data_IF_365308608174
#
_entry.id   IF_365308608174
#
_cell.length_a   1.000
_cell.length_b   1.000
_cell.length_c   1.000
_cell.angle_alpha   90.00
_cell.angle_beta   90.00
_cell.angle_gamma   90.00
#
_symmetry.space_group_name_H-M   'P 1'
#
loop_
_entity.id
_entity.type
_entity.pdbx_description
1 polymer ?
#
# COMPACT_ATOMS: atom_id res chain seq x y z
N UNK A 1 30.66 37.35 15.89
CA UNK A 1 29.46 38.27 16.10
C UNK A 1 28.24 37.56 15.00
N UNK A 2 29.07 37.33 13.85
CA UNK A 2 28.49 36.60 12.58
C UNK A 2 27.67 35.48 12.72
N UNK A 3 28.17 34.25 13.72
CA UNK A 3 27.40 33.39 13.66
C UNK A 3 25.90 33.40 14.19
N UNK A 4 25.86 34.50 14.85
CA UNK A 4 24.12 34.36 15.73
C UNK A 4 23.24 34.43 14.89
N UNK A 5 23.53 35.45 13.78
CA UNK A 5 22.52 35.78 12.49
C UNK A 5 22.03 35.00 11.69
N UNK A 6 23.06 34.13 11.65
CA UNK A 6 22.50 32.52 10.76
C UNK A 6 22.04 31.81 11.31
N UNK A 7 21.72 31.36 12.58
CA UNK A 7 21.20 30.45 13.12
C UNK A 7 19.96 31.67 13.19
N UNK A 8 19.75 32.00 13.33
CA UNK A 8 18.28 33.38 13.42
C UNK A 8 17.32 33.21 11.99
N UNK A 9 17.98 32.82 10.38
CA UNK A 9 17.45 32.76 9.43
C UNK A 9 16.79 31.54 9.59
N UNK A 10 16.85 30.13 9.68
CA UNK A 10 16.53 29.04 10.26
C UNK A 10 15.38 28.72 10.50
N UNK A 11 14.84 29.80 11.40
CA UNK A 11 13.82 29.50 12.34
C UNK A 11 12.15 29.85 11.35
N UNK A 12 12.62 30.97 10.66
CA UNK A 12 11.51 31.21 10.02
C UNK A 12 11.09 30.12 8.62
N UNK A 13 11.88 29.84 8.33
CA UNK A 13 11.70 28.66 6.83
C UNK A 13 11.88 27.03 7.61
N UNK A 14 11.48 26.96 8.87
CA UNK A 14 10.88 25.88 10.00
C UNK A 14 9.03 26.43 8.69
N UNK A 15 8.92 26.39 7.90
CA UNK A 15 7.61 26.29 6.78
C UNK A 15 6.51 25.17 7.57
N UNK A 16 6.17 25.38 9.28
CA UNK A 16 4.97 24.98 9.11
C UNK A 16 4.65 23.57 9.48
N UNK A 17 5.47 22.21 9.43
CA UNK A 17 5.55 21.41 9.16
C UNK A 17 4.57 20.64 10.41
N UNK A 18 4.88 21.44 11.65
CA UNK A 18 3.58 21.14 12.55
C UNK A 18 1.90 20.83 12.50
N UNK A 19 1.56 22.13 11.54
CA UNK A 19 0.33 21.95 11.55
C UNK A 19 0.03 20.63 10.15
N UNK A 20 0.88 20.58 9.19
CA UNK A 20 0.92 19.55 8.14
C UNK A 20 0.51 18.26 9.17
N UNK A 21 1.67 17.78 10.35
CA UNK A 21 1.58 16.72 11.24
C UNK A 21 0.58 16.75 11.97
N UNK A 22 -0.51 17.97 12.09
CA UNK A 22 -1.63 18.18 12.95
C UNK A 22 -2.47 17.48 12.32
N UNK A 23 -2.76 17.78 10.89
CA UNK A 23 -3.34 17.36 10.06
C UNK A 23 -3.31 15.78 9.36
N UNK A 24 -2.13 15.51 9.60
CA UNK A 24 -1.77 13.98 9.12
C UNK A 24 -2.90 13.14 9.50
N UNK A 25 -3.06 12.70 10.71
CA UNK A 25 -4.36 11.52 11.29
C UNK A 25 -5.84 11.72 10.57
N UNK A 26 -6.11 13.18 10.18
CA UNK A 26 -7.28 13.49 10.04
C UNK A 26 -7.12 12.78 8.03
N UNK A 27 -6.22 13.19 7.37
CA UNK A 27 -5.58 12.45 6.27
C UNK A 27 -5.91 10.54 5.86
N UNK A 28 -5.20 10.49 6.87
CA UNK A 28 -5.85 8.65 7.25
C UNK A 28 -6.71 8.33 7.90
N UNK A 29 -7.60 9.45 8.11
CA UNK A 29 -8.63 8.52 8.33
C UNK A 29 -9.23 8.68 7.02
N UNK A 30 -9.64 10.06 6.57
CA UNK A 30 -10.14 10.24 5.25
C UNK A 30 -9.88 8.81 4.19
N UNK A 31 -8.86 8.76 4.11
CA UNK A 31 -8.19 7.80 3.27
C UNK A 31 -8.42 6.27 3.77
N UNK A 32 -7.95 5.65 4.96
CA UNK A 32 -8.79 4.82 5.32
C UNK A 32 -10.56 4.24 5.21
N UNK A 33 -11.18 5.35 5.58
CA UNK A 33 -12.55 5.78 5.44
C UNK A 33 -12.85 5.59 3.82
N UNK A 34 -12.37 6.30 2.84
CA UNK A 34 -12.90 6.35 1.80
C UNK A 34 -12.48 4.86 0.91
N UNK A 35 -11.34 4.49 1.03
CA UNK A 35 -11.14 3.06 0.68
C UNK A 35 -11.83 2.36 1.23
N UNK A 36 -12.04 1.89 2.61
CA UNK A 36 -13.19 0.52 3.32
C UNK A 36 -14.32 0.90 2.66
N UNK A 37 -14.85 2.10 2.44
CA UNK A 37 -16.31 2.27 1.76
C UNK A 37 -16.19 1.95 0.43
N UNK A 38 -15.07 1.90 -0.63
CA UNK A 38 -14.68 2.04 -1.82
C UNK A 38 -15.08 0.06 -1.95
N UNK A 39 -14.23 -0.21 -0.88
CA UNK A 39 -14.01 -2.15 -1.16
C UNK A 39 -15.38 -2.76 -0.29
N UNK A 40 -16.15 -2.23 0.79
CA UNK A 40 -17.61 -2.68 0.78
C UNK A 40 -18.63 -2.33 -0.46
N UNK A 41 -18.99 -1.04 -0.76
CA UNK A 41 -19.61 -0.67 -2.02
C UNK A 41 -19.31 -1.49 -3.50
N UNK A 42 -18.09 -2.48 -3.86
CA UNK A 42 -17.57 -3.64 -4.74
C UNK A 42 -18.18 -4.40 -4.31
N UNK A 43 -17.19 -4.76 -2.82
CA UNK A 43 -17.73 -6.35 -2.46
C UNK A 43 -19.29 -6.99 -1.90
N UNK A 44 -20.38 -5.69 -2.12
CA UNK A 44 -21.50 -6.02 -1.80
C UNK A 44 -21.95 -6.76 -0.93
N UNK A 45 -20.99 -6.96 0.32
CA UNK A 45 -21.08 -7.95 1.65
C UNK A 45 -22.27 -7.77 2.66
N UNK A 46 -22.40 -6.08 2.61
CA UNK A 46 -23.59 -5.90 3.68
C UNK A 46 -24.55 -5.38 2.97
N UNK A 47 -25.01 -6.20 1.59
CA UNK A 47 -26.14 -5.67 0.70
C UNK A 47 -26.58 -3.99 0.31
N UNK A 48 -27.53 -3.64 -0.42
CA UNK A 48 -27.51 -2.59 -1.20
C UNK A 48 -27.63 -1.03 -0.52
N UNK A 49 -27.93 -1.38 1.17
CA UNK A 49 -28.44 -0.31 1.55
C UNK A 49 -27.22 0.77 1.62
N UNK A 50 -26.94 1.90 1.72
CA UNK A 50 -26.03 2.76 1.62
C UNK A 50 -25.40 3.23 2.71
N UNK A 51 -26.42 3.00 3.64
CA UNK A 51 -26.26 3.51 5.34
C UNK A 51 -25.13 2.74 6.28
N UNK A 52 -25.76 1.03 5.93
CA UNK A 52 -24.44 0.26 6.91
C UNK A 52 -23.14 0.53 6.59
N UNK A 53 -22.99 0.72 5.06
CA UNK A 53 -21.95 0.42 4.32
C UNK A 53 -21.29 2.09 5.17
N UNK A 54 -21.69 3.01 5.40
CA UNK A 54 -21.26 4.54 5.57
C UNK A 54 -20.82 4.03 7.10
N UNK A 55 -21.56 3.39 7.85
CA UNK A 55 -21.48 3.43 9.02
C UNK A 55 -20.34 2.36 9.98
N UNK A 56 -20.15 1.48 9.01
CA UNK A 56 -19.68 0.25 9.14
C UNK A 56 -17.81 0.78 8.35
N UNK A 57 -17.74 1.61 7.62
CA UNK A 57 -16.44 1.94 6.66
C UNK A 57 -16.38 2.83 7.99
N UNK A 58 -16.73 3.94 8.51
CA UNK A 58 -16.59 4.92 9.83
C UNK A 58 -15.96 4.28 10.95
N UNK A 59 -16.52 3.30 11.66
CA UNK A 59 -16.28 2.71 12.44
C UNK A 59 -14.81 1.70 12.54
N UNK A 60 -14.60 1.08 11.39
CA UNK A 60 -13.28 0.71 10.80
C UNK A 60 -12.21 1.90 10.90
N UNK A 61 -12.48 3.02 10.60
CA UNK A 61 -11.63 4.31 10.33
C UNK A 61 -11.40 4.78 11.41
N UNK A 62 -11.96 4.80 12.12
CA UNK A 62 -12.05 5.28 13.53
C UNK A 62 -11.05 4.53 14.37
N UNK A 63 -10.85 3.12 14.27
CA UNK A 63 -10.44 1.91 14.74
C UNK A 63 -8.99 2.41 14.38
N UNK A 64 -8.87 2.42 12.70
CA UNK A 64 -7.67 2.35 12.49
C UNK A 64 -6.63 3.73 12.76
N UNK A 65 -7.26 4.99 13.09
CA UNK A 65 -6.61 6.20 13.20
C UNK A 65 -6.14 6.00 14.98
N UNK A 66 -6.73 5.40 15.62
CA UNK A 66 -6.57 4.79 16.86
C UNK A 66 -5.66 4.57 17.21
N UNK A 67 -4.79 3.55 16.81
CA UNK A 67 -4.20 2.63 16.34
C UNK A 67 -2.49 2.96 16.01
N UNK A 68 -2.02 3.30 16.85
CA UNK A 68 -0.56 3.87 16.74
C UNK A 68 0.22 3.04 15.81
N UNK A 69 0.20 1.62 15.55
CA UNK A 69 0.53 0.65 14.44
C UNK A 69 0.27 0.86 12.97
N UNK A 70 -1.13 0.78 13.15
CA UNK A 70 -2.43 1.05 11.94
C UNK A 70 -1.17 3.12 11.03
N UNK A 71 -1.44 3.83 11.97
CA UNK A 71 -0.80 5.38 11.32
C UNK A 71 0.84 5.20 11.01
N UNK A 72 1.34 4.17 11.66
CA UNK A 72 2.92 3.75 10.89
C UNK A 72 2.81 3.12 9.33
N UNK A 73 1.66 2.89 9.44
CA UNK A 73 1.54 1.53 8.23
C UNK A 73 0.88 2.89 6.76
N UNK A 74 0.08 3.46 7.50
CA UNK A 74 -0.68 4.54 6.85
C UNK A 74 0.53 5.48 6.10
N UNK A 75 1.57 5.66 7.11
CA UNK A 75 1.99 6.87 6.78
C UNK A 75 3.66 6.43 5.37
N UNK A 76 3.34 4.82 5.68
CA UNK A 76 4.15 4.47 4.57
C UNK A 76 3.61 4.31 3.23
N UNK A 77 2.68 3.86 3.29
CA UNK A 77 1.91 3.46 2.49
C UNK A 77 1.55 4.78 1.57
N UNK A 78 1.07 6.38 2.24
CA UNK A 78 0.49 7.26 1.75
C UNK A 78 1.42 7.57 0.70
N UNK A 79 2.69 7.89 0.85
CA UNK A 79 3.50 8.32 -0.52
C UNK A 79 3.51 7.54 -1.50
N UNK A 80 3.35 6.30 -1.30
CA UNK A 80 3.16 5.23 -2.28
C UNK A 80 2.06 5.31 -2.72
N UNK A 81 0.78 5.70 -2.36
CA UNK A 81 0.00 5.72 -3.13
C UNK A 81 -0.23 6.80 -3.94
N UNK A 82 0.59 8.09 -3.51
CA UNK A 82 0.55 9.36 -4.02
C UNK A 82 1.23 8.99 -5.55
N UNK A 83 2.26 8.70 -5.15
CA UNK A 83 2.84 7.96 -6.32
C UNK A 83 2.48 7.37 -7.34
N UNK A 84 1.55 6.19 -7.08
CA UNK A 84 0.54 5.49 -7.78
C UNK A 84 -0.07 5.88 -8.88
N UNK A 85 -0.76 7.40 -7.98
CA UNK A 85 -1.91 8.01 -8.89
C UNK A 85 -1.34 8.83 -9.76
N UNK A 86 -0.17 9.71 -9.44
CA UNK A 86 0.70 10.39 -10.16
C UNK A 86 0.91 9.64 -11.69
N UNK A 87 1.42 8.29 -11.20
CA UNK A 87 2.04 7.75 -12.22
C UNK A 87 0.99 7.15 -13.15
N UNK A 88 -0.22 6.61 -12.34
CA UNK A 88 -1.70 6.44 -13.58
C UNK A 88 -2.05 7.42 -14.31
N UNK A 89 -2.06 8.99 -13.64
CA UNK A 89 -1.91 9.79 -14.13
C UNK A 89 -1.54 10.38 -15.53
N UNK A 90 -0.10 10.35 -15.17
CA UNK A 90 0.97 10.38 -16.37
C UNK A 90 1.18 8.70 -17.81
N UNK A 91 0.26 7.99 -16.87
CA UNK A 91 0.28 6.70 -18.17
C UNK A 91 -0.93 6.83 -18.91
N UNK A 92 -1.76 7.76 -18.55
CA UNK A 92 -3.47 7.98 -18.88
C UNK A 92 -3.04 9.04 -20.06
N UNK A 93 -1.93 9.55 -19.60
CA UNK A 93 -2.09 11.44 -20.46
C UNK A 93 -1.20 11.25 -21.61
N UNK A 94 0.36 10.23 -21.16
CA UNK A 94 0.69 9.19 -22.48
C UNK A 94 -0.08 8.06 -23.35
N UNK A 95 -1.36 7.79 -22.81
CA UNK A 95 -1.91 7.01 -23.64
C UNK A 95 -2.70 8.16 -24.45
N UNK A 96 -3.20 8.78 -23.96
CA UNK A 96 -4.12 9.98 -24.38
C UNK A 96 -2.70 10.64 -25.91
N UNK A 97 -2.13 10.79 -25.22
CA UNK A 97 -1.11 11.63 -26.39
C UNK A 97 -0.73 10.54 -27.62
N UNK A 98 -0.74 9.21 -27.21
CA UNK A 98 -0.33 8.08 -28.09
C UNK A 98 -1.37 7.71 -29.03
N UNK A 99 -2.52 8.78 -29.04
CA UNK A 99 -3.60 8.14 -29.52
C UNK A 99 -4.21 7.21 -29.78
N UNK A 100 -3.90 5.92 -28.36
CA UNK A 100 -3.98 4.42 -28.26
C UNK A 100 -5.12 4.37 -27.81
N UNK A 101 -6.02 5.40 -27.35
CA UNK A 101 -7.76 5.60 -27.41
C UNK A 101 -8.28 5.80 -28.74
N UNK A 102 -7.72 6.63 -29.53
CA UNK A 102 -8.58 6.56 -30.91
C UNK A 102 -8.38 5.30 -31.84
N UNK A 103 -7.46 5.13 -31.72
CA UNK A 103 -7.35 3.62 -32.96
C UNK A 103 -7.75 2.16 -32.09
N UNK A 104 -8.71 1.94 -32.47
CA UNK A 104 -9.42 0.73 -31.78
C UNK A 104 -8.92 -0.28 -32.39
N UNK A 105 -8.26 -0.75 -31.30
CA UNK A 105 -8.12 -2.61 -31.13
C UNK A 105 -6.53 -2.94 -31.02
N UNK A 106 -5.34 -1.87 -31.35
CA UNK A 106 -4.08 -2.29 -31.00
C UNK A 106 -3.42 -1.54 -30.21
N UNK A 107 -3.57 -1.88 -28.98
CA UNK A 107 -2.72 -0.52 -27.57
C UNK A 107 -1.44 -0.55 -27.50
N UNK A 108 -0.81 -0.73 -26.81
CA UNK A 108 0.65 -0.84 -26.59
C UNK A 108 1.83 -1.22 -27.36
N UNK A 109 1.14 -2.18 -28.42
CA UNK A 109 1.57 -2.73 -28.96
C UNK A 109 1.92 -2.25 -30.79
N UNK A 110 0.58 -1.34 -31.31
CA UNK A 110 1.01 -0.28 -32.30
C UNK A 110 1.65 0.76 -32.18
N UNK A 111 1.82 1.35 -30.61
CA UNK A 111 2.84 2.47 -30.99
C UNK A 111 3.93 2.44 -30.71
N UNK A 112 4.37 0.82 -30.39
CA UNK A 112 6.07 0.68 -30.53
C UNK A 112 6.43 0.10 -32.15
N UNK A 113 5.58 -0.29 -32.81
CA UNK A 113 5.80 -0.64 -34.34
C UNK A 113 6.04 -2.43 -34.41
N UNK A 114 6.75 -2.93 -32.81
CA UNK A 114 6.71 -4.31 -32.38
C UNK A 114 6.42 -4.82 -31.17
N UNK A 115 5.49 -5.98 -31.32
CA UNK A 115 5.28 -6.58 -30.08
C UNK A 115 5.92 -6.94 -29.62
N UNK A 116 7.28 -7.55 -29.83
CA UNK A 116 8.32 -8.22 -29.10
C UNK A 116 8.65 -6.92 -28.21
N UNK A 117 9.17 -5.36 -28.81
CA UNK A 117 9.65 -4.61 -27.62
C UNK A 117 8.40 -4.11 -26.52
N UNK A 118 7.27 -4.29 -27.35
CA UNK A 118 6.32 -3.73 -26.24
C UNK A 118 6.02 -4.70 -25.13
N UNK A 119 6.29 -6.12 -25.40
CA UNK A 119 6.47 -7.12 -23.94
C UNK A 119 7.98 -6.91 -23.31
N UNK A 120 8.73 -6.71 -24.21
CA UNK A 120 10.36 -6.19 -23.31
C UNK A 120 10.05 -5.15 -22.47
N UNK A 121 9.25 -3.95 -22.94
CA UNK A 121 9.36 -2.70 -22.18
C UNK A 121 8.10 -2.93 -20.89
N UNK A 122 7.41 -4.05 -21.03
CA UNK A 122 6.43 -4.11 -19.41
C UNK A 122 6.90 -5.08 -19.24
N UNK A 123 8.13 -6.31 -19.43
CA UNK A 123 8.86 -6.62 -18.73
C UNK A 123 9.70 -5.80 -17.60
N UNK A 124 10.22 -4.74 -18.13
CA UNK A 124 11.42 -3.98 -17.53
C UNK A 124 10.55 -3.34 -16.58
N UNK A 125 9.62 -2.55 -17.25
CA UNK A 125 8.83 -1.94 -15.84
C UNK A 125 8.50 -2.43 -14.78
N UNK A 126 7.82 -3.77 -15.30
CA UNK A 126 7.31 -4.57 -14.40
C UNK A 126 8.33 -4.93 -12.91
N UNK A 127 9.49 -5.44 -13.27
CA UNK A 127 10.83 -5.54 -12.77
C UNK A 127 11.01 -4.65 -12.08
N UNK A 128 11.28 -3.16 -12.08
CA UNK A 128 11.57 -2.07 -11.79
C UNK A 128 10.21 -1.52 -10.59
N UNK A 129 8.97 -1.88 -10.92
CA UNK A 129 7.75 -1.72 -9.80
C UNK A 129 8.03 -3.17 -8.98
N UNK A 130 8.66 -4.09 -8.91
CA UNK A 130 8.39 -5.26 -8.14
C UNK A 130 10.00 -4.76 -7.30
N UNK A 131 10.71 -4.25 -7.58
CA UNK A 131 11.84 -4.31 -7.21
C UNK A 131 11.85 -2.88 -5.59
N UNK A 132 11.16 -1.61 -6.20
CA UNK A 132 10.76 -0.32 -6.28
C UNK A 132 9.89 -0.69 -4.89
N UNK A 133 8.76 -2.02 -4.92
CA UNK A 133 7.84 -2.64 -4.00
C UNK A 133 8.55 -3.09 -3.33
N UNK A 134 9.64 -4.49 -3.34
CA UNK A 134 10.68 -4.60 -2.10
C UNK A 134 11.21 -3.86 -1.01
N UNK A 135 12.09 -2.81 -1.48
CA UNK A 135 12.51 -1.80 -0.95
C UNK A 135 11.70 -0.87 -0.12
N UNK A 136 11.14 -0.77 -0.89
CA UNK A 136 10.03 0.03 0.08
C UNK A 136 9.13 -0.41 1.37
N UNK A 137 8.53 -2.06 1.19
CA UNK A 137 7.46 -3.00 1.83
C UNK A 137 8.83 -3.49 2.69
N UNK A 138 9.97 -3.53 2.20
CA UNK A 138 11.05 -4.80 3.10
C UNK A 138 10.95 -4.65 4.50
N UNK A 139 11.26 -3.51 4.75
CA UNK A 139 11.37 -2.67 6.36
C UNK A 139 10.00 -2.83 6.76
N UNK A 140 8.88 -2.97 6.08
CA UNK A 140 7.23 -3.40 7.09
C UNK A 140 7.44 -5.12 6.78
N UNK A 141 8.29 -5.73 6.33
CA UNK A 141 7.52 -7.04 6.13
C UNK A 141 8.64 -8.06 7.08
N UNK A 142 9.67 -7.22 7.35
CA UNK A 142 11.08 -7.80 8.24
C UNK A 142 10.95 -7.18 9.56
N UNK A 143 9.79 -6.81 10.81
CA UNK A 143 9.49 -6.60 11.81
C UNK A 143 10.56 -6.88 13.14
N UNK A 144 11.54 -8.06 12.63
CA UNK A 144 12.09 -8.74 13.47
C UNK A 144 13.58 -8.66 13.24
N UNK A 145 14.07 -8.26 12.04
CA UNK A 145 14.97 -8.28 11.44
C UNK A 145 15.65 -6.80 11.76
N UNK A 146 17.24 -6.98 12.45
CA UNK A 146 17.73 -5.49 12.56
C UNK A 146 17.59 -4.68 12.08
N UNK A 147 17.15 -3.21 11.93
CA UNK A 147 17.35 -2.02 11.39
C UNK A 147 19.01 -2.07 11.36
N UNK A 148 20.08 -2.51 10.61
CA UNK A 148 21.05 -2.33 10.30
C UNK A 148 21.20 -2.00 8.94
N UNK A 149 21.18 -1.06 8.42
CA UNK A 149 21.10 -0.43 6.73
C UNK A 149 22.07 -0.95 6.19
N UNK A 150 21.76 -1.81 5.57
CA UNK A 150 22.07 -2.43 3.95
C UNK A 150 21.94 -2.90 3.12
N UNK A 151 21.63 -2.18 2.06
CA UNK A 151 21.43 -2.66 0.57
C UNK A 151 21.99 -4.30 0.60
N UNK A 152 20.65 -5.25 -0.32
CA UNK A 152 21.59 -6.32 -1.04
C UNK A 152 21.54 -7.68 -0.75
N UNK A 153 21.76 -7.77 0.61
CA UNK A 153 22.12 -9.28 0.48
C UNK A 153 21.23 -10.39 1.43
N UNK A 154 20.13 -10.27 2.28
CA UNK A 154 19.58 -11.46 2.92
C UNK A 154 17.71 -11.46 3.04
N UNK A 155 17.22 -10.48 2.41
CA UNK A 155 15.84 -9.92 2.43
C UNK A 155 14.84 -11.48 1.77
N UNK A 156 15.71 -11.84 0.80
CA UNK A 156 14.81 -13.26 -0.18
C UNK A 156 15.06 -14.42 0.54
N UNK A 157 16.24 -15.14 1.24
CA UNK A 157 16.33 -15.95 2.01
C UNK A 157 16.23 -16.14 3.29
N UNK A 158 17.04 -15.49 4.07
CA UNK A 158 17.31 -15.40 5.74
C UNK A 158 15.71 -14.65 6.27
N UNK A 159 14.97 -13.91 5.37
CA UNK A 159 14.11 -12.95 5.92
C UNK A 159 12.58 -13.74 5.97
N UNK A 160 12.48 -14.37 4.85
CA UNK A 160 11.41 -15.60 4.52
C UNK A 160 11.33 -16.87 5.41
N UNK A 161 12.57 -17.07 5.50
CA UNK A 161 12.07 -18.18 6.76
C UNK A 161 12.42 -17.75 7.66
N UNK A 162 13.01 -16.88 8.61
CA UNK A 162 12.79 -16.89 9.82
C UNK A 162 11.63 -15.87 9.37
N UNK A 163 11.13 -15.56 9.26
CA UNK A 163 9.28 -14.72 9.64
C UNK A 163 8.03 -16.56 9.45
N UNK A 164 8.59 -17.74 8.34
CA UNK A 164 7.67 -18.52 8.34
C UNK A 164 8.24 -19.01 9.07
N UNK A 165 8.99 -18.97 9.70
CA UNK A 165 9.64 -19.87 11.56
C UNK A 165 8.87 -18.96 12.45
N UNK A 166 8.97 -17.99 12.62
CA UNK A 166 8.64 -17.02 13.81
C UNK A 166 7.20 -17.77 14.41
N UNK A 167 7.84 -17.60 15.73
CA UNK A 167 6.99 -18.75 16.67
C UNK A 167 5.26 -18.11 16.81
N UNK A 168 5.37 -16.84 16.44
CA UNK A 168 3.73 -16.10 16.51
C UNK A 168 2.89 -16.10 15.14
N UNK A 169 3.86 -16.39 13.94
CA UNK A 169 3.28 -17.02 12.97
C UNK A 169 2.93 -18.68 12.91
N UNK A 170 3.82 -19.28 13.10
CA UNK A 170 3.45 -20.59 13.42
C UNK A 170 1.87 -21.00 14.07
N UNK A 171 1.81 -19.90 15.64
CA UNK A 171 1.33 -20.08 16.36
C UNK A 171 0.01 -19.36 15.42
N UNK A 172 -0.38 -18.78 14.51
CA UNK A 172 -1.35 -17.71 13.76
C UNK A 172 -2.09 -19.11 12.86
N UNK A 173 -1.27 -19.82 12.34
CA UNK A 173 -0.88 -20.85 10.84
C UNK A 173 -1.96 -22.10 11.74
N UNK A 174 -1.43 -22.15 13.27
CA UNK A 174 -2.58 -23.35 13.95
C UNK A 174 -3.84 -22.88 14.26
N UNK A 175 -3.81 -21.86 14.98
CA UNK A 175 -5.61 -21.31 15.17
C UNK A 175 -6.23 -21.26 13.69
N UNK A 176 -4.98 -21.08 12.33
CA UNK A 176 -6.07 -21.05 11.30
C UNK A 176 -6.64 -22.34 11.28
N UNK A 177 -5.41 -23.56 10.80
CA UNK A 177 -6.07 -24.61 10.78
C UNK A 177 -6.74 -25.29 11.74
N UNK A 178 -6.91 -25.10 12.96
CA UNK A 178 -7.70 -25.09 13.98
C UNK A 178 -9.55 -24.98 13.64
N UNK A 179 -9.67 -23.80 13.31
CA UNK A 179 -10.98 -22.77 12.91
C UNK A 179 -11.18 -23.65 11.61
N UNK A 180 -10.68 -23.78 10.67
CA UNK A 180 -10.67 -24.11 9.35
C UNK A 180 -11.01 -25.89 9.71
N UNK A 181 -10.94 -26.90 10.37
CA UNK A 181 -11.08 -28.43 10.90
C UNK A 181 -12.84 -28.02 11.63
N UNK A 182 -12.66 -26.42 12.43
CA UNK A 182 -13.83 -26.72 13.26
C UNK A 182 -15.04 -26.72 12.08
N UNK A 183 -14.59 -25.51 11.35
CA UNK A 183 -15.77 -25.08 10.81
C UNK A 183 -16.14 -26.72 9.34
N UNK A 184 -15.15 -27.08 8.84
CA UNK A 184 -15.47 -28.71 8.60
C UNK A 184 -16.28 -29.43 9.34
N UNK A 185 -16.30 -29.78 10.45
CA UNK A 185 -16.96 -30.54 11.03
C UNK A 185 -18.25 -30.10 11.03
N UNK A 186 -18.08 -28.86 11.83
CA UNK A 186 -19.42 -28.09 11.78
C UNK A 186 -21.01 -28.23 10.61
N UNK A 187 -19.55 -28.10 9.46
CA UNK A 187 -20.44 -28.02 7.88
C UNK A 187 -20.93 -29.32 7.28
N UNK A 188 -20.37 -30.41 8.24
CA UNK A 188 -20.63 -31.83 7.78
C UNK A 188 -21.72 -32.51 8.16
N UNK A 189 -21.88 -31.72 9.89
CA UNK A 189 -23.40 -32.23 10.81
C UNK A 189 -24.55 -31.67 9.83
N UNK A 190 -24.61 -30.35 8.89
CA UNK A 190 -25.66 -29.53 8.93
C UNK A 190 -25.84 -30.22 7.48
N UNK A 191 -25.86 -31.71 7.12
CA UNK A 191 -26.52 -32.60 6.49
C UNK A 191 -27.41 -33.60 6.52
#
# INVERSE_FOLDING_TARGET
>A
MIPFLVQAVDESLMLNTTILKFFMPVFVFIFVFALMYALFKKTEILGDSPFPILVVSFVIAIIFVVTPTAFKFTNVITPWLIVFIISLLFIFLILSWLDVYKLGGEGLAGAVGNPWVAWLVIGVILIIFIYAGIQTFGTLLNPFGSQTGGAGTGVIGSGIKNTLFHPAILGMALLFIIAAVTAWVIGIKSK
#
